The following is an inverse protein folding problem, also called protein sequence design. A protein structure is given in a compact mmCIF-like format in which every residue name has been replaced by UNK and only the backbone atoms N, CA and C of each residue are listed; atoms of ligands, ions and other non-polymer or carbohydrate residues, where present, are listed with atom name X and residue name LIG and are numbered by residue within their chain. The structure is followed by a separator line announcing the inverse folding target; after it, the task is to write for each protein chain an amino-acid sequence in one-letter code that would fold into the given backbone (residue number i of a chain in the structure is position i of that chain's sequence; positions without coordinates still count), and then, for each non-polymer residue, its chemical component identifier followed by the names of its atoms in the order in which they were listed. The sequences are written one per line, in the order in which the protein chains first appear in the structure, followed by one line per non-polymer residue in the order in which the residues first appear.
data_IF_918217835563
#
_entry.id   IF_918217835563
#
_cell.length_a   1.000
_cell.length_b   1.000
_cell.length_c   1.000
_cell.angle_alpha   90.00
_cell.angle_beta   90.00
_cell.angle_gamma   90.00
#
_symmetry.space_group_name_H-M   'P 1'
#
loop_
_entity.id
_entity.type
_entity.pdbx_description
1 polymer ?
#
# COMPACT_ATOMS: atom_id res chain seq x y z
N UNK A 1 13.91 81.38 -31.40
CA UNK A 1 14.64 79.95 -31.63
C UNK A 1 13.69 79.06 -31.58
N UNK A 2 12.98 77.77 -32.29
CA UNK A 2 12.38 77.07 -32.29
C UNK A 2 12.44 75.93 -32.84
N UNK A 3 12.60 74.78 -32.23
CA UNK A 3 13.15 73.56 -33.01
C UNK A 3 11.76 72.56 -33.42
N UNK A 4 12.08 72.48 -34.79
CA UNK A 4 10.57 71.85 -35.06
C UNK A 4 10.94 69.86 -34.96
N UNK A 5 10.25 69.56 -34.40
CA UNK A 5 10.32 68.31 -34.45
C UNK A 5 9.68 67.88 -35.60
N UNK A 6 10.71 66.42 -35.96
CA UNK A 6 10.78 65.61 -37.61
C UNK A 6 10.21 64.61 -36.99
N UNK A 7 9.19 64.23 -37.62
CA UNK A 7 8.33 63.13 -36.91
C UNK A 7 9.09 61.40 -37.60
N UNK A 8 9.88 60.32 -36.87
CA UNK A 8 10.16 59.16 -37.61
C UNK A 8 9.37 58.42 -37.78
N UNK A 9 9.49 57.48 -38.28
CA UNK A 9 8.10 56.06 -38.93
C UNK A 9 7.85 55.60 -37.61
N UNK A 10 8.76 55.60 -36.38
CA UNK A 10 8.07 54.85 -35.10
C UNK A 10 7.25 56.10 -34.69
N UNK A 11 7.30 57.38 -34.75
CA UNK A 11 5.99 58.54 -33.95
C UNK A 11 5.06 58.09 -34.72
N UNK A 12 4.71 57.73 -36.24
CA UNK A 12 3.38 57.66 -37.07
C UNK A 12 3.13 56.51 -36.33
N UNK A 13 3.26 55.78 -35.69
CA UNK A 13 2.75 54.28 -35.43
C UNK A 13 2.11 54.18 -34.03
N UNK A 14 1.59 54.83 -33.45
CA UNK A 14 1.44 54.94 -31.83
C UNK A 14 -0.07 55.63 -31.54
N UNK A 15 -0.96 56.03 -32.59
CA UNK A 15 -2.03 56.97 -32.15
C UNK A 15 -3.59 56.40 -32.76
N UNK A 16 -3.22 55.72 -33.98
CA UNK A 16 -4.60 55.27 -34.50
C UNK A 16 -4.88 54.23 -34.81
N UNK A 17 -3.78 52.90 -34.37
CA UNK A 17 -4.15 51.51 -34.44
C UNK A 17 -5.14 51.11 -32.87
N UNK A 18 -6.77 51.67 -33.37
CA UNK A 18 -7.50 50.85 -32.29
C UNK A 18 -7.42 49.37 -32.56
N UNK A 19 -6.98 49.10 -31.36
CA UNK A 19 -6.83 47.44 -30.64
C UNK A 19 -7.42 47.20 -30.32
N UNK A 20 -8.56 46.23 -30.82
CA UNK A 20 -9.69 45.69 -30.91
C UNK A 20 -9.30 44.52 -29.36
N UNK A 21 -9.01 44.97 -28.37
CA UNK A 21 -8.84 44.31 -27.15
C UNK A 21 -10.23 43.21 -26.95
N UNK A 22 -10.17 41.96 -27.29
CA UNK A 22 -11.30 41.64 -27.11
C UNK A 22 -10.32 40.17 -26.09
N UNK A 23 -11.02 40.26 -24.82
CA UNK A 23 -9.87 39.09 -24.00
C UNK A 23 -11.69 37.89 -23.27
N UNK A 24 -11.01 36.40 -24.04
CA UNK A 24 -12.37 35.84 -23.43
C UNK A 24 -11.67 34.88 -22.27
N UNK A 25 -12.03 34.86 -21.36
CA UNK A 25 -12.08 34.30 -20.45
C UNK A 25 -13.03 33.05 -20.32
N UNK A 26 -11.96 32.17 -20.46
CA UNK A 26 -12.89 30.45 -20.28
C UNK A 26 -12.83 30.36 -19.08
N UNK A 27 -13.74 30.31 -18.45
CA UNK A 27 -14.51 29.44 -17.42
C UNK A 27 -14.32 28.03 -17.97
N UNK A 28 -13.54 27.12 -17.06
CA UNK A 28 -13.90 25.68 -17.03
C UNK A 28 -14.86 25.02 -16.66
N UNK A 29 -15.34 24.53 -17.24
CA UNK A 29 -16.39 23.35 -16.73
C UNK A 29 -16.67 22.91 -15.29
N UNK A 30 -16.91 23.66 -14.64
CA UNK A 30 -16.73 22.40 -12.77
C UNK A 30 -17.88 21.16 -12.86
N UNK A 31 -17.34 20.22 -13.16
CA UNK A 31 -17.93 18.97 -13.61
C UNK A 31 -18.89 18.86 -12.01
N UNK A 32 -20.30 18.42 -12.26
CA UNK A 32 -21.13 18.63 -11.37
C UNK A 32 -20.72 17.52 -10.42
N UNK A 33 -20.92 17.86 -9.09
CA UNK A 33 -20.08 16.89 -8.09
C UNK A 33 -21.51 15.92 -7.80
N UNK A 34 -21.33 14.90 -8.87
CA UNK A 34 -22.10 13.93 -7.90
C UNK A 34 -22.37 13.99 -6.72
N UNK A 35 -23.45 14.24 -6.17
CA UNK A 35 -24.49 14.27 -5.04
C UNK A 35 -24.26 12.33 -4.84
N UNK A 36 -23.02 11.87 -4.38
CA UNK A 36 -23.11 11.20 -3.52
C UNK A 36 -23.82 11.25 -2.06
N UNK A 37 -25.09 10.52 -1.88
CA UNK A 37 -25.99 11.05 -0.72
C UNK A 37 -25.06 10.50 0.16
N UNK A 38 -24.68 11.90 0.62
CA UNK A 38 -23.71 12.18 1.72
C UNK A 38 -24.34 11.14 3.12
N UNK A 39 -25.04 10.63 3.12
CA UNK A 39 -26.42 9.86 4.20
C UNK A 39 -26.46 8.65 2.86
N UNK A 40 -25.99 7.84 3.74
CA UNK A 40 -26.52 6.27 3.42
C UNK A 40 -27.74 6.89 4.39
N UNK A 41 -29.23 6.46 4.27
CA UNK A 41 -30.12 6.41 5.10
C UNK A 41 -29.61 5.08 5.80
N UNK A 42 -29.34 5.50 7.39
CA UNK A 42 -29.58 4.38 8.22
C UNK A 42 -30.22 3.28 8.02
N UNK A 43 -29.75 2.17 6.92
CA UNK A 43 -30.04 0.80 7.14
C UNK A 43 -30.89 0.43 8.43
N UNK A 44 -32.01 0.57 9.18
CA UNK A 44 -32.34 0.47 10.49
C UNK A 44 -31.65 -0.88 10.39
N UNK A 45 -30.13 -0.66 10.99
CA UNK A 45 -29.88 -1.82 11.75
C UNK A 45 -31.21 -2.77 12.26
N UNK A 46 -31.21 -3.86 12.38
CA UNK A 46 -32.19 -4.81 12.62
C UNK A 46 -31.24 -5.81 13.78
N UNK A 47 -30.68 -3.94 14.78
CA UNK A 47 -30.12 -4.53 16.12
C UNK A 47 -31.41 -4.50 17.21
N UNK A 48 -32.21 -4.58 16.52
CA UNK A 48 -33.15 -5.19 17.60
C UNK A 48 -32.74 -6.29 18.35
N UNK A 49 -31.68 -6.01 19.10
CA UNK A 49 -31.31 -6.84 20.08
C UNK A 49 -32.44 -8.15 20.10
N UNK A 50 -32.54 -9.73 19.51
CA UNK A 50 -33.23 -10.23 20.31
C UNK A 50 -31.96 -10.97 21.18
N UNK A 51 -32.43 -10.44 22.37
CA UNK A 51 -31.83 -11.41 23.71
C UNK A 51 -32.53 -13.06 23.33
N UNK A 52 -32.25 -13.54 22.19
CA UNK A 52 -32.90 -15.00 21.79
C UNK A 52 -31.99 -15.78 21.08
N UNK A 53 -30.63 -16.30 21.29
CA UNK A 53 -30.57 -17.84 21.49
C UNK A 53 -28.92 -17.60 21.56
N UNK A 54 -28.58 -18.65 22.49
CA UNK A 54 -27.01 -18.55 22.99
C UNK A 54 -25.84 -18.93 22.05
N UNK A 55 -26.39 -19.06 20.80
CA UNK A 55 -25.83 -19.56 19.40
C UNK A 55 -24.57 -18.06 18.90
N UNK A 56 -23.55 -18.53 19.58
CA UNK A 56 -22.68 -17.97 19.06
C UNK A 56 -22.22 -17.88 17.39
N UNK A 57 -22.76 -17.16 17.33
CA UNK A 57 -22.51 -16.73 15.29
C UNK A 57 -21.41 -16.34 15.59
N UNK A 58 -19.86 -16.97 15.18
CA UNK A 58 -19.18 -17.04 14.85
C UNK A 58 -18.42 -15.78 13.99
N UNK A 59 -18.85 -15.35 12.78
CA UNK A 59 -19.31 -14.59 12.13
C UNK A 59 -19.64 -13.01 13.28
N UNK A 60 -20.33 -12.86 14.00
CA UNK A 60 -20.29 -11.72 14.70
C UNK A 60 -19.37 -11.55 15.53
N UNK A 61 -18.75 -13.02 16.43
CA UNK A 61 -18.15 -12.71 16.81
C UNK A 61 -16.91 -12.77 17.16
N UNK A 62 -16.06 -12.62 15.53
CA UNK A 62 -15.46 -12.35 14.83
C UNK A 62 -15.43 -10.87 14.39
N UNK A 63 -16.52 -10.18 14.29
CA UNK A 63 -16.46 -8.77 13.77
C UNK A 63 -16.02 -7.92 15.46
N UNK A 64 -16.53 -8.47 16.34
CA UNK A 64 -16.68 -7.89 17.37
C UNK A 64 -15.08 -8.04 18.51
N UNK A 65 -14.55 -8.91 18.27
CA UNK A 65 -13.00 -9.03 17.96
C UNK A 65 -12.20 -8.26 17.45
N UNK A 66 -12.51 -7.72 15.83
CA UNK A 66 -11.74 -6.96 14.92
C UNK A 66 -12.43 -5.42 15.71
N UNK A 67 -13.11 -5.13 15.94
CA UNK A 67 -13.48 -3.94 16.41
C UNK A 67 -13.34 -3.68 17.89
N UNK A 68 -13.00 -4.57 18.91
CA UNK A 68 -12.51 -4.62 20.00
C UNK A 68 -10.98 -4.45 19.89
N UNK A 69 -9.95 -4.96 19.18
CA UNK A 69 -8.84 -5.17 18.94
C UNK A 69 -8.46 -3.54 18.34
N UNK A 70 -8.94 -3.36 17.44
CA UNK A 70 -9.10 -1.76 16.84
C UNK A 70 -9.08 -0.69 17.90
N UNK A 71 -9.71 -0.74 18.93
CA UNK A 71 -9.86 0.55 20.05
C UNK A 71 -8.64 0.67 20.36
N UNK A 72 -7.43 -0.29 20.88
CA UNK A 72 -6.17 -0.36 20.93
C UNK A 72 -5.12 0.36 20.03
N UNK A 73 -5.60 0.76 18.40
CA UNK A 73 -4.18 1.46 17.72
C UNK A 73 -4.27 3.06 17.73
N UNK A 74 -2.66 3.15 17.73
CA UNK A 74 -2.83 4.60 17.55
C UNK A 74 -3.68 5.25 16.12
N UNK A 75 -3.60 6.67 16.28
CA UNK A 75 -4.73 7.70 15.34
C UNK A 75 -4.17 7.26 13.89
N UNK A 76 -3.10 6.55 13.64
CA UNK A 76 -2.94 6.56 12.00
C UNK A 76 -3.03 4.83 12.05
N UNK A 77 -2.86 4.30 12.11
CA UNK A 77 -3.28 2.73 12.37
C UNK A 77 -4.54 2.44 12.30
N UNK A 78 -5.37 3.02 13.42
CA UNK A 78 -6.41 3.26 13.84
C UNK A 78 -7.59 3.55 12.30
N UNK A 79 -7.14 4.19 11.48
CA UNK A 79 -7.99 4.78 10.40
C UNK A 79 -7.64 3.68 9.29
N UNK A 80 -6.12 3.25 9.09
CA UNK A 80 -6.46 2.04 8.24
C UNK A 80 -6.63 1.11 8.17
N UNK A 81 -7.00 0.45 9.91
CA UNK A 81 -8.03 -0.50 10.25
C UNK A 81 -9.40 -0.30 9.82
N UNK A 82 -9.78 0.74 10.21
CA UNK A 82 -11.14 0.83 9.87
C UNK A 82 -11.48 0.91 8.46
N UNK A 83 -10.64 1.12 7.65
CA UNK A 83 -10.50 0.93 6.17
C UNK A 83 -10.74 -0.16 5.44
N UNK A 84 -9.68 -0.76 6.22
CA UNK A 84 -9.74 -2.24 5.90
C UNK A 84 -10.83 -3.33 6.59
N UNK A 85 -11.64 -3.02 7.72
CA UNK A 85 -12.37 -3.66 7.88
C UNK A 85 -13.39 -3.40 6.94
N UNK A 86 -13.78 -1.73 6.70
CA UNK A 86 -14.75 -1.32 6.08
C UNK A 86 -14.85 -2.29 4.66
N UNK A 87 -13.40 -2.15 3.96
CA UNK A 87 -13.56 -3.14 2.66
C UNK A 87 -13.69 -4.56 2.72
N UNK A 88 -13.45 -5.30 3.97
CA UNK A 88 -13.84 -6.80 4.34
C UNK A 88 -15.33 -6.91 4.89
N UNK A 89 -15.90 -5.48 4.76
CA UNK A 89 -17.39 -5.74 4.74
C UNK A 89 -18.25 -5.40 3.17
N UNK A 90 -17.18 -5.49 2.58
CA UNK A 90 -17.80 -4.98 1.13
C UNK A 90 -17.88 -3.26 0.26
N UNK A 91 -17.26 -2.25 1.76
CA UNK A 91 -16.89 -1.02 1.09
C UNK A 91 -16.07 -1.09 -0.10
N UNK A 92 -16.50 -0.17 -1.17
CA UNK A 92 -15.09 0.11 -1.84
C UNK A 92 -13.85 0.78 -1.42
N UNK A 93 -12.67 0.29 -1.44
CA UNK A 93 -11.40 -0.18 -1.58
C UNK A 93 -11.20 1.88 -2.13
N UNK A 94 -10.58 2.60 -1.15
CA UNK A 94 -10.00 4.27 -1.46
C UNK A 94 -9.60 3.81 -2.94
N UNK A 95 -9.48 5.35 -3.65
CA UNK A 95 -9.04 5.53 -4.82
C UNK A 95 -7.52 5.97 -4.42
N UNK A 96 -6.58 5.14 -5.23
CA UNK A 96 -4.89 5.24 -5.31
C UNK A 96 -4.66 7.06 -5.29
N UNK A 97 -3.66 7.72 -5.00
CA UNK A 97 -3.17 8.74 -5.51
C UNK A 97 -2.74 8.68 -6.91
N UNK A 98 -3.13 9.71 -7.60
CA UNK A 98 -2.28 10.03 -8.64
C UNK A 98 -0.96 10.11 -8.75
N UNK A 99 -0.31 8.96 -9.62
CA UNK A 99 1.89 9.29 -9.73
C UNK A 99 1.92 9.32 -11.10
N UNK A 100 3.05 9.71 -11.32
CA UNK A 100 3.53 9.54 -13.13
C UNK A 100 3.71 7.92 -12.94
N UNK A 101 3.54 7.57 -14.44
CA UNK A 101 3.97 6.57 -14.71
C UNK A 101 5.54 6.06 -14.81
N UNK A 102 6.14 6.93 -14.83
CA UNK A 102 7.62 6.50 -15.17
C UNK A 102 7.96 6.52 -13.87
N UNK A 103 7.58 7.02 -12.73
CA UNK A 103 8.06 6.64 -11.25
C UNK A 103 7.38 5.64 -10.92
N UNK A 104 6.17 5.16 -11.21
CA UNK A 104 5.32 3.91 -10.94
C UNK A 104 6.51 2.69 -11.19
N UNK A 105 6.89 2.86 -12.62
CA UNK A 105 7.96 1.80 -13.22
C UNK A 105 9.11 1.71 -12.53
N UNK A 106 9.46 2.86 -11.76
CA UNK A 106 10.84 2.76 -10.98
C UNK A 106 10.87 2.35 -9.46
N UNK A 107 9.54 2.73 -8.58
CA UNK A 107 8.99 1.88 -7.51
C UNK A 107 9.02 0.47 -7.78
N UNK A 108 8.09 0.15 -8.82
CA UNK A 108 8.22 -1.85 -9.44
C UNK A 108 9.54 -2.26 -9.74
N UNK A 109 10.33 -1.54 -10.30
CA UNK A 109 11.93 -2.30 -10.58
C UNK A 109 12.47 -2.21 -9.23
N UNK A 110 12.47 -1.08 -8.09
CA UNK A 110 13.09 -0.99 -6.95
C UNK A 110 12.57 -2.21 -6.43
N UNK A 111 11.06 -2.40 -6.11
CA UNK A 111 10.51 -3.53 -5.72
C UNK A 111 10.92 -5.13 -5.85
N UNK A 112 10.97 -5.58 -7.40
CA UNK A 112 11.45 -6.56 -7.97
C UNK A 112 12.83 -6.99 -7.28
N UNK A 113 14.06 -5.99 -7.24
CA UNK A 113 15.31 -6.31 -7.10
C UNK A 113 15.22 -6.67 -5.68
N UNK A 114 14.79 -5.77 -4.63
CA UNK A 114 14.26 -6.15 -3.09
C UNK A 114 13.79 -7.55 -2.99
N UNK A 115 12.78 -8.31 -3.57
CA UNK A 115 12.36 -8.67 -3.62
C UNK A 115 13.18 -10.00 -4.34
N UNK A 116 13.76 -10.10 -5.08
CA UNK A 116 14.96 -11.09 -5.37
C UNK A 116 16.09 -10.71 -4.39
N UNK A 117 16.34 -9.74 -4.06
CA UNK A 117 17.20 -10.00 -2.91
C UNK A 117 16.77 -10.31 -1.67
N UNK A 118 15.54 -10.35 -1.18
CA UNK A 118 14.96 -11.25 -0.33
C UNK A 118 15.05 -12.14 -0.24
N UNK A 119 15.11 -13.13 -1.75
CA UNK A 119 14.64 -14.36 -2.45
C UNK A 119 15.96 -15.16 -1.95
N UNK A 120 16.82 -14.44 -2.42
CA UNK A 120 18.81 -15.08 -2.53
C UNK A 120 19.01 -14.94 -1.27
N UNK A 121 18.50 -14.03 -0.11
CA UNK A 121 19.88 -13.94 1.11
C UNK A 121 18.44 -15.29 2.08
N UNK A 122 16.92 -15.74 1.43
CA UNK A 122 16.22 -16.19 2.15
C UNK A 122 16.99 -18.38 1.74
N UNK A 123 17.20 -18.28 0.65
CA UNK A 123 17.95 -19.06 0.05
C UNK A 123 19.19 -19.66 0.55
N UNK A 124 20.35 -18.24 0.10
CA UNK A 124 21.33 -18.79 0.91
C UNK A 124 21.89 -19.09 2.72
N UNK A 125 20.49 -18.09 3.36
CA UNK A 125 20.51 -19.09 5.05
C UNK A 125 19.99 -20.45 4.66
N UNK A 126 18.93 -20.84 3.67
CA UNK A 126 18.69 -21.93 3.71
C UNK A 126 19.35 -23.13 2.85
N UNK A 127 20.43 -22.40 2.43
CA UNK A 127 21.64 -23.74 2.10
C UNK A 127 22.57 -23.88 3.05
N UNK A 128 23.11 -22.60 4.24
CA UNK A 128 23.96 -22.85 5.05
C UNK A 128 23.47 -23.65 5.92
N UNK A 129 22.03 -23.56 6.36
CA UNK A 129 21.41 -24.97 7.44
C UNK A 129 21.14 -26.25 6.90
N UNK A 130 21.12 -26.11 5.67
CA UNK A 130 20.95 -27.52 5.47
C UNK A 130 22.13 -28.43 4.67
N UNK A 131 23.51 -27.46 3.93
CA UNK A 131 24.34 -27.81 4.14
C UNK A 131 25.18 -28.28 6.00
N UNK A 132 24.99 -27.39 6.87
CA UNK A 132 24.96 -28.03 7.97
C UNK A 132 24.96 -28.88 8.49
N UNK A 133 23.31 -28.93 8.44
CA UNK A 133 22.61 -30.61 8.79
C UNK A 133 23.08 -31.98 7.81
N UNK A 134 23.13 -31.45 6.73
CA UNK A 134 23.45 -32.52 5.77
C UNK A 134 24.97 -33.18 6.30
N UNK A 135 25.99 -32.55 6.46
CA UNK A 135 27.31 -32.43 6.98
C UNK A 135 27.26 -33.56 8.53
N UNK A 136 26.16 -32.79 9.41
CA UNK A 136 26.11 -33.08 10.86
C UNK A 136 25.41 -34.84 10.38
N UNK A 137 24.67 -34.77 9.72
CA UNK A 137 24.23 -36.26 9.65
C UNK A 137 25.01 -37.23 9.20
N UNK A 138 25.79 -36.93 7.79
CA UNK A 138 26.78 -37.38 7.60
C UNK A 138 27.79 -37.66 8.47
N UNK A 139 28.37 -36.97 9.59
CA UNK A 139 29.19 -37.13 10.66
C UNK A 139 28.94 -38.38 11.31
N UNK A 140 27.44 -38.17 11.94
CA UNK A 140 26.85 -39.29 12.67
C UNK A 140 26.74 -40.53 12.39
N UNK A 141 26.29 -40.45 10.74
CA UNK A 141 26.12 -42.03 10.13
C UNK A 141 27.59 -42.80 10.03
N UNK A 142 28.88 -41.45 10.14
CA UNK A 142 29.77 -42.48 9.99
C UNK A 142 30.39 -42.96 11.03
N UNK A 143 30.02 -41.89 12.40
CA UNK A 143 30.38 -42.25 14.41
C UNK A 143 30.01 -43.73 14.51
N UNK A 144 28.34 -43.81 13.66
CA UNK A 144 27.65 -45.23 14.33
C UNK A 144 28.15 -46.04 13.25
N UNK A 145 29.06 -46.13 12.55
CA UNK A 145 29.66 -47.25 11.62
C UNK A 145 31.11 -47.57 12.33
N UNK A 146 31.64 -46.57 12.95
CA UNK A 146 33.15 -47.16 13.81
C UNK A 146 32.96 -47.28 15.40
N UNK A 147 31.63 -47.13 15.59
CA UNK A 147 31.30 -48.11 16.76
C UNK A 147 31.28 -49.27 16.21
N UNK A 148 31.86 -50.37 16.63
CA UNK A 148 32.24 -51.83 16.30
C UNK A 148 31.21 -52.30 17.34
N UNK A 149 30.96 -53.97 17.08
CA UNK A 149 29.75 -54.59 18.22
C UNK A 149 30.39 -54.47 19.64
N UNK A 150 31.85 -54.30 19.46
CA UNK A 150 32.49 -54.58 20.92
C UNK A 150 32.21 -53.30 21.39
N UNK A 151 32.08 -51.83 21.47
CA UNK A 151 31.37 -50.77 22.07
C UNK A 151 30.28 -50.82 22.83
N UNK A 152 29.28 -51.78 22.24
CA UNK A 152 28.04 -52.19 22.25
C UNK A 152 27.78 -53.23 23.51
N UNK A 153 28.91 -54.12 23.55
CA UNK A 153 28.65 -55.17 24.20
C UNK A 153 30.11 -55.27 25.39
N UNK A 154 31.27 -54.29 25.44
CA UNK A 154 32.29 -54.01 26.04
C UNK A 154 33.40 -54.84 25.77
N UNK A 155 34.86 -54.32 26.21
CA UNK A 155 35.63 -55.28 26.15
C UNK A 155 35.93 -56.40 27.48
N UNK A 156 36.16 -57.30 26.59
CA UNK A 156 36.09 -58.70 28.09
C UNK A 156 37.73 -58.19 28.44
N UNK A 157 38.23 -58.04 29.93
CA UNK A 157 39.51 -57.81 30.06
C UNK A 157 40.47 -59.54 30.34
#
# INVERSE_FOLDING_TARGET
MSVNFIPTRGSKKKKDEEIDFSFIVHQSYKPKEKQVPLHPQPAKSKDAISEATDEINMKRARFEIIKFGMSGFNKQKKVEAKVQLAIKLGAKPPKQKYKNYKDVLKEKRKERIKEEKRKLKLQQGRSQITQISAYKKHMDKRRKKEKGILDIYGTAK
#
